data_IF_120381785253
#
_entry.id   IF_120381785253
#
_cell.length_a   1.000
_cell.length_b   1.000
_cell.length_c   1.000
_cell.angle_alpha   90.00
_cell.angle_beta   90.00
_cell.angle_gamma   90.00
#
_symmetry.space_group_name_H-M   'P 1'
#
loop_
_entity.id
_entity.type
_entity.pdbx_description
1 polymer ?
#
# COMPACT_ATOMS: atom_id res chain seq x y z
N UNK A 1 10.92 -13.19 0.63
CA UNK A 1 9.84 -12.33 0.23
C UNK A 1 10.25 -10.98 0.17
N UNK A 2 10.82 -10.34 -0.81
CA UNK A 2 11.53 -9.00 -1.16
C UNK A 2 10.20 -8.20 -1.48
N UNK A 3 10.03 -7.30 -0.67
CA UNK A 3 9.17 -6.18 -0.59
C UNK A 3 9.87 -5.07 -1.09
N UNK A 4 9.76 -4.50 -2.80
CA UNK A 4 10.07 -3.76 -3.26
C UNK A 4 9.81 -2.68 -2.79
N UNK A 5 10.53 -1.58 -2.43
CA UNK A 5 10.42 -0.25 -1.67
C UNK A 5 10.29 0.81 -2.42
N UNK A 6 10.39 1.20 -3.93
CA UNK A 6 9.97 1.82 -4.25
C UNK A 6 8.61 2.14 -4.98
N UNK A 7 7.43 2.46 -3.99
CA UNK A 7 6.15 3.01 -4.45
C UNK A 7 6.59 3.69 -5.63
N UNK A 8 5.94 4.50 -7.20
CA UNK A 8 6.10 5.62 -7.69
C UNK A 8 5.09 5.64 -8.01
N UNK A 9 3.49 4.67 -8.13
CA UNK A 9 2.30 4.98 -8.71
C UNK A 9 1.33 4.18 -7.76
N UNK A 10 -0.20 4.26 -8.38
CA UNK A 10 -1.18 4.28 -7.18
C UNK A 10 -1.10 2.60 -7.49
N UNK A 11 -0.74 1.93 -8.00
CA UNK A 11 -0.70 0.68 -9.10
C UNK A 11 0.28 -0.29 -7.87
N UNK A 12 1.39 0.40 -7.54
CA UNK A 12 2.26 -0.09 -6.78
C UNK A 12 1.79 -0.36 -5.14
N UNK A 13 1.52 1.08 -5.41
CA UNK A 13 1.07 0.59 -3.78
C UNK A 13 -0.22 -0.13 -3.42
N UNK A 14 -1.03 0.02 -4.42
CA UNK A 14 -2.35 -1.11 -4.39
C UNK A 14 -1.73 -2.46 -4.42
N UNK A 15 -0.85 -2.76 -4.82
CA UNK A 15 -0.16 -4.36 -5.11
C UNK A 15 0.54 -4.38 -3.68
N UNK A 16 1.19 -3.60 -3.02
CA UNK A 16 1.80 -3.45 -1.68
C UNK A 16 0.28 -3.83 -0.22
N UNK A 17 -0.30 -2.94 -0.90
CA UNK A 17 -1.45 -3.31 0.45
C UNK A 17 -2.19 -4.87 -0.05
N UNK A 18 -2.39 -4.80 -1.19
CA UNK A 18 -2.73 -6.52 -1.28
C UNK A 18 -1.75 -7.49 -0.68
N UNK A 19 0.00 -7.59 -0.97
CA UNK A 19 0.91 -8.46 -0.18
C UNK A 19 0.05 -8.13 1.56
N UNK A 20 0.50 -6.62 1.88
CA UNK A 20 -0.04 -6.61 3.33
C UNK A 20 -0.89 -7.14 4.02
N UNK A 21 -2.41 -7.26 3.10
CA UNK A 21 -3.92 -7.29 3.55
C UNK A 21 -3.63 -8.81 3.91
N UNK A 22 -2.97 -9.73 2.87
CA UNK A 22 -2.96 -10.85 2.46
C UNK A 22 -1.82 -11.39 4.14
N UNK A 23 -0.90 -11.21 4.31
CA UNK A 23 -0.54 -11.71 5.54
C UNK A 23 -0.58 -10.68 7.19
N UNK A 24 -1.66 -9.99 6.89
CA UNK A 24 -2.79 -9.45 8.05
C UNK A 24 -2.40 -10.55 9.20
N UNK A 25 -3.76 -11.48 8.96
CA UNK A 25 -3.98 -12.84 9.73
C UNK A 25 -2.87 -13.47 10.53
N UNK A 26 -1.27 -13.46 9.78
CA UNK A 26 -0.65 -14.41 10.77
C UNK A 26 0.55 -12.69 11.03
N UNK A 27 0.58 -11.48 10.65
CA UNK A 27 1.14 -10.77 11.46
C UNK A 27 0.57 -9.66 12.21
N UNK A 28 -0.91 -9.88 12.52
CA UNK A 28 -1.35 -9.12 13.49
C UNK A 28 -1.65 -7.46 12.92
N UNK A 29 -1.66 -6.76 11.90
CA UNK A 29 -1.13 -5.84 11.61
C UNK A 29 -2.89 -5.28 11.70
N UNK A 30 -2.53 -3.93 12.24
CA UNK A 30 -4.32 -3.49 12.23
C UNK A 30 -4.25 -2.23 11.44
N UNK A 31 -5.84 -1.35 11.49
CA UNK A 31 -5.27 -0.22 10.61
C UNK A 31 -4.78 0.52 11.24
N UNK A 32 -4.43 0.64 12.10
CA UNK A 32 -3.93 1.94 12.86
C UNK A 32 -2.16 2.09 12.13
N UNK A 33 -1.59 0.74 12.14
CA UNK A 33 -0.74 0.74 11.75
C UNK A 33 -0.37 1.10 10.13
N UNK A 34 -1.28 0.75 9.29
CA UNK A 34 -1.43 1.18 8.32
C UNK A 34 -2.18 2.66 7.52
N UNK A 35 -2.05 3.71 8.53
CA UNK A 35 -2.87 4.74 8.07
C UNK A 35 -2.29 5.45 7.53
N UNK A 36 -0.79 5.76 7.24
CA UNK A 36 -0.02 6.22 6.34
C UNK A 36 -0.14 5.60 4.86
N UNK A 37 0.28 4.21 4.57
CA UNK A 37 -0.72 4.07 3.33
C UNK A 37 -1.91 4.26 2.91
N UNK A 38 -3.22 4.13 4.26
CA UNK A 38 -4.06 4.99 3.44
C UNK A 38 -4.01 5.76 2.90
N UNK A 39 -3.62 7.03 3.70
CA UNK A 39 -3.59 8.44 3.40
C UNK A 39 -2.46 8.69 2.15
N UNK A 40 -1.73 7.82 1.58
CA UNK A 40 -0.89 7.82 0.06
C UNK A 40 -2.08 7.16 -0.83
N UNK A 41 -3.14 6.42 -0.59
CA UNK A 41 -4.38 5.86 -1.44
C UNK A 41 -5.42 7.00 -2.15
N UNK A 42 -5.79 7.81 -1.08
CA UNK A 42 -6.00 8.98 -1.31
C UNK A 42 -5.69 10.32 -2.51
N UNK A 43 -6.41 10.67 -3.49
CA UNK A 43 -6.37 11.30 -4.67
C UNK A 43 -6.75 10.90 -6.02
N UNK A 44 -5.78 11.04 -7.15
CA UNK A 44 -6.16 10.86 -8.10
C UNK A 44 -6.14 9.46 -8.44
N UNK A 45 -7.14 9.27 -8.69
CA UNK A 45 -7.81 7.42 -8.99
C UNK A 45 -7.28 6.72 -10.51
N UNK A 46 -6.81 7.67 -10.83
CA UNK A 46 -5.86 7.26 -12.32
C UNK A 46 -4.43 6.30 -11.68
N UNK A 47 -4.34 4.82 -12.32
CA UNK A 47 -3.12 3.85 -11.91
C UNK A 47 -1.57 4.37 -11.71
N UNK A 48 -1.34 5.19 -12.75
CA UNK A 48 -0.46 5.77 -12.78
C UNK A 48 -0.08 7.04 -12.17
N UNK A 49 -0.85 7.45 -11.40
CA UNK A 49 -1.15 8.52 -11.00
C UNK A 49 0.51 8.61 -9.54
N UNK A 50 1.22 9.59 -9.66
CA UNK A 50 2.48 9.09 -8.77
C UNK A 50 2.37 9.96 -7.29
N UNK A 51 2.63 8.68 -6.54
CA UNK A 51 2.49 8.69 -5.44
C UNK A 51 3.53 9.15 -4.43
N UNK A 52 3.82 9.72 -3.77
CA UNK A 52 4.58 10.76 -2.97
C UNK A 52 4.73 11.04 -1.25
#
# INVERSE_FOLDING_TARGET
IEISSEIKNLQDLQQLLGEINWMRPILGVTNDDLVSLFNLLRGDSNIKSPRT
#
